data_IF_942494671240
#
_entry.id   IF_942494671240
#
_cell.length_a   1.000
_cell.length_b   1.000
_cell.length_c   1.000
_cell.angle_alpha   90.00
_cell.angle_beta   90.00
_cell.angle_gamma   90.00
#
_symmetry.space_group_name_H-M   'P 1'
#
loop_
_entity.id
_entity.type
_entity.pdbx_description
1 polymer ?
#
# COMPACT_ATOMS: atom_id res chain seq x y z
N UNK A 1 6.82 21.47 -6.29
CA UNK A 1 8.32 21.51 -6.31
C UNK A 1 9.13 21.42 -7.81
N UNK A 2 10.48 22.34 -7.35
CA UNK A 2 11.34 22.47 -8.52
C UNK A 2 11.93 21.22 -9.00
N UNK A 3 12.34 20.80 -9.75
CA UNK A 3 12.96 19.68 -10.45
C UNK A 3 13.94 18.88 -9.43
N UNK A 4 14.76 19.78 -9.82
CA UNK A 4 16.31 19.57 -8.76
C UNK A 4 15.95 19.37 -7.69
N UNK A 5 15.36 20.30 -6.43
CA UNK A 5 14.44 19.46 -5.52
C UNK A 5 13.75 18.14 -5.11
N UNK A 6 13.18 17.85 -6.05
CA UNK A 6 12.22 17.10 -6.45
C UNK A 6 13.69 15.58 -6.14
N UNK A 7 14.72 15.94 -7.17
CA UNK A 7 15.49 14.55 -7.22
C UNK A 7 16.29 14.41 -6.03
N UNK A 8 16.50 15.36 -5.20
CA UNK A 8 17.53 15.41 -4.59
C UNK A 8 16.62 14.51 -3.10
N UNK A 9 15.17 15.11 -2.84
CA UNK A 9 14.48 14.09 -2.23
C UNK A 9 14.21 13.12 -2.23
N UNK A 10 14.13 12.28 -4.12
CA UNK A 10 14.08 10.51 -4.46
C UNK A 10 15.59 10.30 -4.48
N UNK A 11 16.68 10.82 -4.51
CA UNK A 11 18.04 10.39 -4.02
C UNK A 11 18.39 10.36 -2.91
N UNK A 12 17.75 10.82 -1.64
CA UNK A 12 18.73 11.02 -0.53
C UNK A 12 17.85 9.61 0.48
N UNK A 13 15.93 9.70 0.02
CA UNK A 13 15.11 8.70 0.30
C UNK A 13 15.36 7.38 0.10
N UNK A 14 15.34 7.18 -1.31
CA UNK A 14 15.70 5.76 -1.88
C UNK A 14 16.74 4.96 -1.54
N UNK A 15 18.21 5.97 -1.33
CA UNK A 15 19.06 5.62 -0.82
C UNK A 15 19.12 4.38 0.30
N UNK A 16 18.30 4.77 1.28
CA UNK A 16 17.94 4.63 2.61
C UNK A 16 17.47 2.92 2.03
N UNK A 17 16.21 2.56 1.33
CA UNK A 17 15.37 0.96 0.72
C UNK A 17 17.22 -0.19 0.62
N UNK A 18 18.11 0.65 0.51
CA UNK A 18 19.39 -0.46 0.38
C UNK A 18 20.35 -0.37 1.84
N UNK A 19 20.23 0.77 2.59
CA UNK A 19 21.46 1.21 3.53
C UNK A 19 20.76 0.24 4.69
N UNK A 20 21.15 0.52 5.59
CA UNK A 20 21.39 -0.42 7.37
C UNK A 20 19.71 0.54 7.66
N UNK A 21 19.16 1.43 7.17
CA UNK A 21 18.12 1.91 7.61
C UNK A 21 17.00 1.25 7.39
N UNK A 22 17.18 0.66 6.25
CA UNK A 22 16.26 -0.37 5.73
C UNK A 22 16.17 -2.08 6.57
N UNK A 23 14.62 -2.03 6.68
CA UNK A 23 14.87 -3.53 7.57
C UNK A 23 14.24 -4.57 6.19
N UNK A 24 15.06 -5.22 5.77
CA UNK A 24 14.39 -6.25 4.69
C UNK A 24 14.16 -7.98 5.13
N UNK A 25 13.30 -8.47 5.29
CA UNK A 25 12.90 -9.54 5.22
C UNK A 25 11.99 -10.19 4.52
N UNK A 26 13.06 -11.60 3.87
CA UNK A 26 11.66 -12.55 3.41
C UNK A 26 10.61 -13.36 3.87
N UNK A 27 10.99 -13.34 4.96
CA UNK A 27 9.37 -14.09 6.20
C UNK A 27 8.52 -12.86 6.40
N UNK A 28 7.23 -13.28 6.34
CA UNK A 28 6.48 -14.78 6.14
C UNK A 28 6.74 -14.61 4.43
N UNK A 29 6.82 -13.34 3.70
CA UNK A 29 7.18 -13.12 2.08
C UNK A 29 8.09 -11.72 2.05
N UNK A 30 8.76 -11.54 1.21
CA UNK A 30 9.34 -10.41 0.86
C UNK A 30 8.87 -8.95 1.35
N UNK A 31 9.25 -8.68 1.93
CA UNK A 31 9.07 -7.20 2.63
C UNK A 31 10.26 -6.20 3.10
N UNK A 32 9.88 -4.99 3.11
CA UNK A 32 10.85 -4.15 3.27
C UNK A 32 9.83 -2.57 4.22
N UNK A 33 10.86 -2.51 4.97
CA UNK A 33 10.24 -1.04 5.72
C UNK A 33 11.00 -0.27 6.27
N UNK A 34 10.67 1.20 5.79
CA UNK A 34 12.27 2.30 6.24
C UNK A 34 11.53 3.47 7.38
N UNK A 35 11.94 3.75 8.44
CA UNK A 35 11.11 4.62 9.05
C UNK A 35 11.92 5.90 8.52
N UNK A 36 11.33 7.35 8.69
CA UNK A 36 12.12 8.46 8.54
C UNK A 36 11.98 8.34 6.96
N UNK A 37 11.29 7.78 5.89
CA UNK A 37 11.90 7.82 4.51
C UNK A 37 12.41 8.85 3.91
N UNK A 38 11.21 10.13 4.13
CA UNK A 38 11.43 11.32 3.70
C UNK A 38 12.14 11.98 5.05
N UNK A 39 12.69 13.32 4.55
CA UNK A 39 12.91 14.79 5.38
C UNK A 39 11.45 14.91 6.78
N UNK A 40 11.61 15.12 7.29
CA UNK A 40 10.96 15.63 8.41
C UNK A 40 9.85 16.43 8.07
N UNK A 41 10.44 17.43 7.36
CA UNK A 41 9.71 18.65 6.71
C UNK A 41 8.48 18.29 5.45
N UNK A 42 9.19 17.44 4.77
CA UNK A 42 8.37 17.17 3.55
C UNK A 42 7.20 16.01 3.99
N UNK A 43 7.47 15.26 5.14
CA UNK A 43 6.76 14.09 5.52
C UNK A 43 5.30 14.92 6.33
N UNK A 44 5.66 16.30 7.07
CA UNK A 44 4.79 17.18 7.79
C UNK A 44 4.15 18.08 6.40
N UNK A 45 4.34 18.41 5.27
CA UNK A 45 4.13 18.59 4.48
C UNK A 45 2.73 17.97 3.70
N UNK A 46 3.49 16.79 3.71
CA UNK A 46 2.43 15.67 2.93
C UNK A 46 1.07 15.71 3.93
N UNK A 47 1.39 15.41 5.26
CA UNK A 47 0.23 15.36 6.12
C UNK A 47 -0.57 16.55 6.11
N UNK A 48 -0.24 17.90 6.20
CA UNK A 48 -0.92 19.44 6.06
C UNK A 48 -1.46 19.21 4.55
N UNK A 49 -0.97 18.75 3.75
CA UNK A 49 -1.90 18.91 2.51
C UNK A 49 -2.79 17.67 2.50
N UNK A 50 -2.53 16.69 3.51
CA UNK A 50 -3.65 15.63 3.52
C UNK A 50 -5.63 15.69 3.59
N UNK A 51 -5.64 16.02 2.63
CA UNK A 51 -7.28 16.64 2.03
C UNK A 51 -8.33 15.98 3.78
N UNK A 52 -9.42 16.84 3.48
CA UNK A 52 -10.33 16.89 5.39
C UNK A 52 -11.60 15.52 4.30
N UNK A 53 -11.49 14.83 5.49
CA UNK A 53 -12.16 13.57 5.40
C UNK A 53 -13.77 13.89 5.08
N UNK A 54 -14.16 14.93 5.18
CA UNK A 54 -15.70 15.09 4.65
C UNK A 54 -16.11 15.51 3.48
N UNK A 55 -14.81 15.76 2.54
CA UNK A 55 -14.98 15.92 1.01
C UNK A 55 -15.33 14.56 0.56
N UNK A 56 -16.84 14.93 0.39
CA UNK A 56 -17.52 13.72 0.00
C UNK A 56 -17.50 13.15 -2.05
N UNK A 57 -16.57 14.17 -2.02
CA UNK A 57 -16.41 13.59 -3.71
C UNK A 57 -14.98 13.24 -4.13
N UNK A 58 -14.13 13.45 -3.28
CA UNK A 58 -12.83 12.75 -3.12
C UNK A 58 -13.16 11.51 -2.85
N UNK A 59 -13.50 10.74 -1.44
CA UNK A 59 -13.55 9.23 -0.44
C UNK A 59 -14.41 8.73 -1.33
N UNK A 60 -14.57 7.52 -1.75
CA UNK A 60 -14.87 6.41 -1.70
C UNK A 60 -14.83 5.57 -0.21
N UNK A 61 -16.29 5.29 0.08
CA UNK A 61 -16.15 4.96 1.60
C UNK A 61 -16.67 3.51 1.61
N UNK A 62 -16.06 2.25 2.27
CA UNK A 62 -16.33 0.81 2.45
C UNK A 62 -17.03 1.15 3.89
N UNK A 63 -17.87 0.66 4.30
CA UNK A 63 -18.70 0.16 5.65
C UNK A 63 -19.01 -1.47 5.42
N UNK A 64 -18.10 -2.28 5.50
CA UNK A 64 -18.66 -3.93 5.49
C UNK A 64 -17.89 -3.91 6.96
N UNK A 65 -18.53 -4.22 8.12
CA UNK A 65 -17.65 -4.45 9.51
C UNK A 65 -17.03 -5.73 9.68
N UNK A 66 -17.61 -6.83 7.98
CA UNK A 66 -16.70 -8.17 8.47
C UNK A 66 -15.55 -8.19 7.53
N UNK A 67 -15.51 -7.12 6.87
CA UNK A 67 -14.55 -6.69 5.73
C UNK A 67 -13.45 -5.61 5.68
N UNK A 68 -14.53 -4.44 5.28
CA UNK A 68 -13.24 -3.48 5.11
C UNK A 68 -14.61 -1.98 5.76
N UNK A 69 -13.58 -0.94 6.76
CA UNK A 69 -14.37 -0.21 6.77
C UNK A 69 -13.24 0.93 6.84
N UNK A 70 -12.95 1.91 5.75
CA UNK A 70 -11.93 2.49 5.17
C UNK A 70 -12.81 3.86 4.38
N UNK A 71 -11.88 4.49 3.99
CA UNK A 71 -11.86 5.29 3.28
C UNK A 71 -10.54 5.24 1.56
N UNK A 72 -11.14 5.26 0.56
CA UNK A 72 -9.74 5.60 -0.65
C UNK A 72 -10.49 7.09 -1.14
N UNK A 73 -8.99 7.48 -1.45
CA UNK A 73 -9.24 8.75 -2.51
C UNK A 73 -10.01 8.12 -4.01
N UNK A 74 -10.62 8.53 -4.77
CA UNK A 74 -11.07 8.25 -6.01
C UNK A 74 -10.22 8.66 -7.22
N UNK A 75 -8.92 8.63 -6.63
CA UNK A 75 -8.19 9.09 -8.33
C UNK A 75 -7.94 8.37 -9.43
N UNK A 76 -8.14 8.35 -10.58
CA UNK A 76 -7.88 8.39 -11.93
C UNK A 76 -7.13 8.48 -12.90
N UNK A 77 -6.29 10.00 -12.27
CA UNK A 77 -5.11 10.55 -13.33
C UNK A 77 -4.07 11.33 -11.81
N UNK A 78 -3.26 11.34 -12.26
CA UNK A 78 -1.89 12.61 -11.34
C UNK A 78 -2.83 13.58 -11.44
N UNK A 79 -3.71 14.19 -12.29
CA UNK A 79 -4.06 15.87 -12.25
C UNK A 79 -5.57 15.52 -10.60
N UNK A 80 -5.95 14.16 -10.38
CA UNK A 80 -6.34 14.25 -9.06
C UNK A 80 -6.03 14.18 -7.42
N UNK A 81 -4.64 14.33 -7.63
CA UNK A 81 -3.85 14.15 -6.92
C UNK A 81 -3.66 15.54 -5.98
N UNK A 82 -3.53 15.59 -5.18
CA UNK A 82 -3.48 16.95 -3.97
C UNK A 82 -2.28 17.36 -4.47
N UNK A 83 -2.06 19.03 -4.26
CA UNK A 83 -1.02 19.50 -4.51
C UNK A 83 0.13 19.42 -2.93
N UNK A 84 1.33 18.72 -3.13
CA UNK A 84 3.10 18.41 -2.94
C UNK A 84 2.38 16.98 -2.28
N UNK A 85 1.33 16.59 -2.43
CA UNK A 85 0.93 15.20 -2.56
C UNK A 85 2.13 14.35 -3.88
N UNK A 86 1.52 15.01 -5.00
CA UNK A 86 1.80 14.40 -5.56
C UNK A 86 3.53 15.15 -5.95
N UNK A 87 4.26 15.34 -5.34
CA UNK A 87 5.71 15.34 -5.06
C UNK A 87 5.74 13.78 -4.87
N UNK A 88 5.77 13.31 -3.69
CA UNK A 88 5.92 12.32 -3.29
C UNK A 88 5.22 11.43 -3.91
N UNK A 89 4.38 10.88 -4.92
CA UNK A 89 3.88 9.88 -6.02
C UNK A 89 5.07 9.87 -6.91
N UNK A 90 5.28 11.13 -7.49
CA UNK A 90 6.82 11.47 -8.68
C UNK A 90 7.66 10.82 -7.93
N UNK A 91 8.24 11.05 -6.78
CA UNK A 91 9.08 10.20 -6.03
C UNK A 91 8.88 8.52 -6.42
N UNK A 92 8.00 7.79 -5.79
CA UNK A 92 7.58 6.63 -5.44
C UNK A 92 7.51 5.62 -7.33
N UNK A 93 7.05 6.85 -7.95
CA UNK A 93 6.66 6.28 -9.54
C UNK A 93 8.37 6.23 -10.33
N UNK A 94 9.23 6.97 -9.67
CA UNK A 94 10.17 7.49 -10.83
C UNK A 94 11.27 6.37 -10.78
N UNK A 95 12.09 6.74 -11.56
CA UNK A 95 13.14 5.46 -12.45
C UNK A 95 13.69 5.08 -11.66
N UNK A 96 14.50 5.87 -10.67
CA UNK A 96 14.75 5.87 -9.50
C UNK A 96 14.76 4.97 -8.15
N UNK A 97 13.61 4.94 -8.10
CA UNK A 97 12.48 3.89 -7.24
C UNK A 97 12.45 3.11 -7.69
N UNK A 98 11.86 2.66 -8.77
CA UNK A 98 11.72 1.95 -9.68
C UNK A 98 12.51 0.28 -9.54
N UNK A 99 13.82 1.40 -10.15
CA UNK A 99 15.36 0.38 -10.02
C UNK A 99 15.74 0.01 -8.59
N UNK A 100 15.71 1.04 -7.67
CA UNK A 100 16.36 0.51 -6.37
C UNK A 100 14.65 -0.52 -6.05
N UNK A 101 13.70 -0.60 -5.70
CA UNK A 101 12.99 -1.62 -5.14
C UNK A 101 12.70 -3.14 -6.40
N UNK A 102 13.53 -2.70 -7.58
CA UNK A 102 13.48 -3.97 -8.54
C UNK A 102 14.28 -4.70 -8.28
N UNK A 103 15.72 -4.08 -8.05
CA UNK A 103 16.94 -4.64 -7.53
C UNK A 103 16.70 -5.92 -5.94
N UNK A 104 16.14 -4.67 -5.14
CA UNK A 104 15.84 -5.04 -3.75
C UNK A 104 15.03 -6.40 -3.75
N UNK A 105 14.30 -6.70 -4.67
CA UNK A 105 12.98 -7.73 -4.26
C UNK A 105 13.25 -8.81 -5.12
N UNK A 106 14.56 -8.31 -6.07
CA UNK A 106 14.74 -9.50 -7.56
C UNK A 106 13.21 -9.81 -8.39
N UNK A 107 13.20 -8.29 -8.94
CA UNK A 107 11.74 -8.23 -9.67
C UNK A 107 11.91 -7.48 -10.84
N UNK A 108 12.26 -7.29 -11.75
CA UNK A 108 12.95 -6.68 -12.69
C UNK A 108 11.76 -6.40 -13.60
N UNK A 109 11.79 -5.08 -14.31
CA UNK A 109 10.70 -4.21 -15.26
C UNK A 109 9.46 -4.02 -15.10
N UNK A 110 9.52 -4.15 -13.08
CA UNK A 110 8.50 -3.03 -12.68
C UNK A 110 7.86 -1.36 -13.51
N UNK A 111 6.86 -1.82 -13.21
CA UNK A 111 5.86 -0.40 -13.91
C UNK A 111 5.24 -0.18 -12.86
N UNK A 112 4.81 1.23 -12.84
CA UNK A 112 3.91 1.96 -11.74
C UNK A 112 2.45 1.60 -12.39
N UNK A 113 1.37 2.28 -11.78
CA UNK A 113 0.41 2.44 -12.21
C UNK A 113 0.26 3.58 -12.35
N UNK A 114 -0.45 4.46 -13.58
CA UNK A 114 -0.59 5.95 -13.85
C UNK A 114 -2.71 5.75 -13.64
N UNK A 115 -2.98 4.70 -13.48
CA UNK A 115 -4.67 4.69 -13.34
C UNK A 115 -4.98 4.63 -11.25
N UNK A 116 -4.34 4.62 -10.91
CA UNK A 116 -4.48 4.60 -9.47
C UNK A 116 -5.83 3.83 -8.90
N UNK A 117 -5.61 2.67 -9.62
CA UNK A 117 -7.25 1.74 -9.61
C UNK A 117 -6.87 0.81 -8.21
N UNK A 118 -7.60 1.40 -7.32
CA UNK A 118 -7.23 0.63 -5.61
C UNK A 118 -6.24 2.02 -4.74
N UNK A 119 -5.46 2.08 -5.58
CA UNK A 119 -3.89 3.28 -4.74
C UNK A 119 -4.74 4.50 -4.16
N UNK A 120 -4.05 4.88 -3.89
CA UNK A 120 -3.74 6.33 -3.25
C UNK A 120 -4.18 6.59 -2.25
N UNK A 121 -4.74 7.96 -1.49
CA UNK A 121 -5.09 8.34 -0.60
C UNK A 121 -5.82 7.10 0.29
N UNK A 122 -5.22 6.98 1.96
CA UNK A 122 -6.09 6.04 2.38
C UNK A 122 -6.19 6.01 3.97
N UNK A 123 -7.79 5.82 4.35
CA UNK A 123 -8.05 6.30 5.72
C UNK A 123 -8.89 5.56 6.51
N UNK A 124 -8.48 5.03 7.49
CA UNK A 124 -9.31 4.55 8.44
C UNK A 124 -9.58 5.25 9.82
N UNK A 125 -10.87 5.43 10.42
CA UNK A 125 -10.88 6.00 11.42
C UNK A 125 -11.26 5.17 12.80
N UNK A 126 -11.50 5.53 13.44
CA UNK A 126 -11.71 4.82 14.89
C UNK A 126 -13.10 3.82 14.56
N UNK A 127 -12.43 2.38 15.21
CA UNK A 127 -13.35 1.21 14.82
C UNK A 127 -13.71 0.87 13.40
N UNK A 128 -13.10 1.35 12.18
CA UNK A 128 -11.99 0.71 11.19
C UNK A 128 -11.04 -0.15 10.69
N UNK A 129 -11.57 -1.08 10.51
CA UNK A 129 -10.47 -2.23 9.99
C UNK A 129 -10.34 -2.50 8.65
N UNK A 130 -9.66 -3.68 8.49
CA UNK A 130 -9.06 -4.39 6.92
C UNK A 130 -9.18 -5.73 6.78
N UNK A 131 -9.84 -6.43 7.09
CA UNK A 131 -9.77 -7.82 6.90
C UNK A 131 -8.59 -8.54 6.69
N UNK A 132 -7.88 -9.77 6.98
CA UNK A 132 -6.83 -10.58 6.34
C UNK A 132 -7.20 -11.26 4.60
N UNK A 133 -6.42 -10.38 3.86
CA UNK A 133 -6.65 -10.90 2.34
C UNK A 133 -5.36 -10.81 1.68
N UNK A 134 -5.57 -11.99 0.67
CA UNK A 134 -4.58 -11.42 -0.65
C UNK A 134 -5.14 -10.19 -1.53
N UNK A 135 -4.17 -9.48 -1.93
CA UNK A 135 -4.06 -8.70 -3.60
C UNK A 135 -4.95 -9.01 -4.48
N UNK A 136 -5.89 -8.42 -5.34
CA UNK A 136 -6.00 -9.07 -7.05
C UNK A 136 -4.94 -8.42 -7.32
N UNK A 137 -4.86 -9.84 -8.53
CA UNK A 137 -3.42 -10.08 -8.96
C UNK A 137 -3.19 -9.37 -10.74
N UNK A 138 -4.38 -8.88 -10.90
CA UNK A 138 -4.21 -8.54 -12.62
C UNK A 138 -4.62 -7.04 -12.56
N UNK A 139 -4.19 -5.83 -13.00
CA UNK A 139 -4.41 -4.51 -13.82
C UNK A 139 -5.09 -4.75 -14.92
N UNK A 140 -6.56 -4.33 -15.20
CA UNK A 140 -7.41 -4.30 -16.42
C UNK A 140 -6.71 -3.50 -17.56
N UNK A 141 -6.62 -2.20 -17.21
CA UNK A 141 -6.20 -1.48 -18.14
C UNK A 141 -5.01 -1.45 -18.95
N UNK A 142 -4.21 -2.05 -17.96
CA UNK A 142 -2.63 -2.64 -18.74
C UNK A 142 -2.33 -3.70 -19.14
N UNK A 143 -3.38 -4.38 -18.30
CA UNK A 143 -3.15 -6.19 -18.31
C UNK A 143 -2.02 -6.51 -17.91
N UNK A 144 -0.82 -6.09 -17.07
CA UNK A 144 0.03 -6.18 -16.10
C UNK A 144 -0.20 -6.69 -14.69
N UNK A 145 0.74 -7.96 -14.38
CA UNK A 145 0.22 -8.70 -13.60
C UNK A 145 1.22 -7.70 -12.14
N UNK A 146 0.06 -7.90 -11.15
CA UNK A 146 0.78 -7.47 -9.79
C UNK A 146 1.96 -8.00 -8.96
N UNK A 147 3.11 -7.28 -8.44
CA UNK A 147 3.73 -7.63 -8.15
C UNK A 147 4.74 -6.73 -6.89
N UNK A 148 4.08 -5.69 -6.52
CA UNK A 148 5.03 -4.90 -5.54
C UNK A 148 4.08 -3.59 -4.94
N UNK A 149 3.59 -3.81 -3.73
CA UNK A 149 2.77 -2.65 -3.33
C UNK A 149 3.67 -1.34 -1.76
N UNK A 150 3.34 -0.75 -2.20
CA UNK A 150 4.35 0.84 -1.42
C UNK A 150 3.10 1.10 -0.15
N UNK A 151 3.19 1.56 0.44
CA UNK A 151 2.62 2.38 1.73
C UNK A 151 3.27 2.98 2.54
N UNK A 152 2.70 4.41 2.21
CA UNK A 152 3.81 5.66 3.02
C UNK A 152 2.91 5.88 4.63
N UNK A 153 3.09 5.53 5.63
CA UNK A 153 2.09 6.50 6.57
C UNK A 153 2.26 7.31 7.15
N UNK A 154 1.38 8.42 7.33
CA UNK A 154 1.56 9.73 7.42
C UNK A 154 0.53 9.87 9.08
N UNK A 155 0.64 8.97 10.27
CA UNK A 155 0.10 9.12 11.51
C UNK A 155 1.20 9.47 12.22
N UNK A 156 1.21 10.88 12.71
CA UNK A 156 2.16 11.38 13.66
C UNK A 156 1.30 11.04 15.40
N UNK A 157 2.45 10.99 16.11
CA UNK A 157 2.31 10.44 17.46
C UNK A 157 1.39 9.38 17.94
N UNK A 158 1.56 8.57 16.42
CA UNK A 158 1.02 6.71 16.61
C UNK A 158 1.34 6.17 17.98
N UNK A 159 0.59 5.58 18.92
CA UNK A 159 1.13 4.91 19.90
C UNK A 159 0.46 3.18 20.12
N UNK A 160 1.04 2.10 20.89
CA UNK A 160 1.15 1.29 20.76
C UNK A 160 -0.35 0.94 21.99
N UNK A 161 -1.27 -0.02 21.07
CA UNK A 161 -2.87 0.23 21.63
C UNK A 161 -3.51 0.59 20.71
N UNK A 162 -3.39 1.96 19.54
CA UNK A 162 -3.93 2.25 19.34
C UNK A 162 -5.21 1.41 17.95
N UNK A 163 -3.58 0.24 17.91
CA UNK A 163 -4.24 -0.58 16.52
C UNK A 163 -3.68 -0.19 15.20
N UNK A 164 -4.17 -0.54 14.06
CA UNK A 164 -4.19 -0.17 12.79
C UNK A 164 -2.21 -0.74 12.09
N UNK A 165 -1.77 -1.80 12.98
CA UNK A 165 -0.55 -2.33 12.52
C UNK A 165 -0.89 -3.22 11.07
N UNK A 166 0.20 -3.10 10.28
CA UNK A 166 -0.09 -3.34 9.15
C UNK A 166 0.59 -5.09 9.54
N UNK A 167 -0.36 -6.04 9.65
CA UNK A 167 -0.16 -7.75 9.86
C UNK A 167 0.55 -8.27 8.67
N UNK A 168 1.30 -9.00 9.04
CA UNK A 168 1.79 -9.90 7.79
C UNK A 168 1.40 -11.42 8.37
N UNK A 169 1.16 -12.33 7.51
CA UNK A 169 0.32 -13.69 8.26
C UNK A 169 0.97 -15.09 7.24
N UNK A 170 1.15 -15.63 7.96
CA UNK A 170 1.49 -16.87 6.79
C UNK A 170 0.27 -17.50 5.53
N UNK A 171 1.35 -18.10 4.73
CA UNK A 171 0.94 -18.54 3.31
C UNK A 171 -0.93 -18.97 3.65
N UNK A 172 -1.70 -18.96 4.55
CA UNK A 172 -3.00 -19.43 5.05
C UNK A 172 -3.87 -18.35 5.39
N UNK A 173 -3.35 -16.97 5.59
CA UNK A 173 -4.19 -15.83 6.22
C UNK A 173 -4.44 -16.34 8.07
N UNK A 174 -3.77 -17.32 8.78
CA UNK A 174 -4.51 -17.83 9.75
C UNK A 174 -3.71 -17.40 11.28
N UNK A 175 -2.73 -17.32 10.69
CA UNK A 175 -1.29 -16.82 11.66
C UNK A 175 -0.79 -15.64 11.37
N UNK A 176 -1.00 -14.76 11.92
CA UNK A 176 -0.33 -13.37 12.37
C UNK A 176 1.10 -13.73 12.93
N UNK A 177 2.40 -13.41 12.35
CA UNK A 177 3.46 -13.64 11.78
C UNK A 177 4.37 -12.40 12.38
N UNK A 178 4.10 -11.00 11.77
CA UNK A 178 4.47 -9.98 12.14
C UNK A 178 3.83 -8.84 11.95
N UNK A 179 4.10 -7.74 12.76
CA UNK A 179 3.11 -6.73 12.70
C UNK A 179 4.14 -5.55 12.27
N UNK A 180 3.85 -4.70 11.88
CA UNK A 180 4.49 -3.41 11.70
C UNK A 180 3.77 -1.92 11.92
N UNK A 181 4.00 -2.02 12.67
CA UNK A 181 3.57 -0.04 13.63
C UNK A 181 3.58 0.81 11.98
N UNK A 182 2.33 1.82 11.91
CA UNK A 182 2.24 2.34 11.11
C UNK A 182 2.30 4.07 11.27
N UNK A 183 3.87 3.91 12.10
CA UNK A 183 4.51 4.96 12.46
C UNK A 183 4.35 6.00 11.45
N UNK A 184 4.36 7.52 11.61
CA UNK A 184 4.41 9.07 10.76
C UNK A 184 5.70 8.48 9.58
N UNK A 185 5.80 8.76 8.53
CA UNK A 185 7.14 8.64 7.50
C UNK A 185 7.56 7.46 8.03
N UNK A 186 6.72 6.84 8.00
CA UNK A 186 7.17 4.69 7.35
C UNK A 186 6.94 4.52 6.38
N UNK A 187 8.00 4.52 5.36
CA UNK A 187 7.33 3.45 3.94
C UNK A 187 7.79 2.13 4.15
N UNK A 188 6.72 1.23 4.08
CA UNK A 188 6.64 -0.52 3.99
C UNK A 188 6.43 -0.88 1.82
N UNK A 189 7.44 -1.96 1.87
CA UNK A 189 7.27 -2.14 0.51
C UNK A 189 7.56 -3.71 0.66
N UNK A 190 6.29 -4.11 -0.28
CA UNK A 190 5.98 -5.83 0.11
C UNK A 190 5.80 -6.34 -1.77
N UNK A 191 6.16 -7.61 -1.63
CA UNK A 191 5.96 -8.24 -2.38
C UNK A 191 4.07 -8.67 -2.81
N UNK A 192 3.67 -8.72 -3.25
CA UNK A 192 2.43 -8.91 -3.45
C UNK A 192 2.10 -10.21 -4.63
N UNK A 193 1.21 -11.32 -3.83
CA UNK A 193 0.98 -12.49 -4.14
C UNK A 193 -0.02 -13.39 -3.71
N UNK A 194 -0.26 -14.61 -4.12
CA UNK A 194 -1.30 -15.57 -4.17
C UNK A 194 -1.25 -16.30 -2.54
N UNK A 195 -0.22 -15.88 -2.14
CA UNK A 195 0.46 -16.42 -0.35
C UNK A 195 0.77 -15.17 0.38
N UNK A 196 0.81 -14.17 -0.02
CA UNK A 196 0.93 -12.80 0.81
C UNK A 196 0.03 -12.40 1.58
N UNK A 197 -0.55 -12.97 2.35
CA UNK A 197 -1.88 -12.71 3.39
C UNK A 197 -0.99 -11.44 4.08
N UNK A 198 -1.87 -10.79 3.92
CA UNK A 198 -2.05 -9.46 5.18
C UNK A 198 -3.13 -8.30 5.59
N UNK A 199 -3.46 -7.84 6.30
CA UNK A 199 -4.58 -6.88 6.86
C UNK A 199 -4.42 -6.54 8.44
N UNK A 200 -5.28 -5.55 8.49
CA UNK A 200 -5.76 -4.75 10.08
C UNK A 200 -7.28 -5.48 10.44
N UNK A 201 -7.44 -6.62 10.62
CA UNK A 201 -8.58 -7.28 10.96
C UNK A 201 -8.99 -6.71 12.31
N UNK A 202 -8.64 -6.22 13.42
CA UNK A 202 -9.01 -5.95 14.31
C UNK A 202 -9.40 -4.34 14.21
N UNK A 203 -10.40 -4.10 14.43
CA UNK A 203 -11.11 -2.22 14.87
C UNK A 203 -9.74 -1.32 15.56
N UNK A 204 -9.10 -0.09 14.90
CA UNK A 204 -8.93 0.71 15.29
C UNK A 204 -9.35 1.49 16.08
N UNK A 205 -8.69 2.01 17.34
CA UNK A 205 -8.93 2.62 18.38
C UNK A 205 -8.27 4.28 18.40
N UNK A 206 -7.85 4.98 17.32
CA UNK A 206 -7.30 6.08 17.20
C UNK A 206 -8.48 7.41 17.65
N UNK A 207 -7.89 7.94 18.85
CA UNK A 207 -8.44 8.58 19.51
C UNK A 207 -9.12 10.10 18.08
N UNK A 208 -10.16 10.86 19.04
CA UNK A 208 -10.74 11.64 18.00
C UNK A 208 -9.77 12.98 17.67
N UNK A 209 -9.79 13.24 16.21
CA UNK A 209 -9.24 14.32 15.33
C UNK A 209 -7.96 13.34 14.95
N UNK A 210 -7.87 12.04 15.36
CA UNK A 210 -6.37 11.42 14.91
C UNK A 210 -7.43 9.85 13.76
N UNK A 211 -6.77 9.80 12.75
CA UNK A 211 -6.81 8.56 11.69
C UNK A 211 -5.75 7.89 11.22
N UNK A 212 -5.68 6.68 11.21
CA UNK A 212 -5.22 5.98 10.03
C UNK A 212 -5.08 6.34 8.91
N UNK A 213 -3.86 7.16 8.18
CA UNK A 213 -4.05 7.82 6.90
C UNK A 213 -2.38 7.31 6.66
N UNK A 214 -2.38 6.23 5.46
CA UNK A 214 -1.46 6.39 3.93
C UNK A 214 -1.71 6.55 2.79
N UNK A 215 -0.38 6.87 2.15
CA UNK A 215 -0.84 6.70 0.45
C UNK A 215 -0.05 5.54 -0.04
N UNK A 216 -0.82 4.60 -0.82
CA UNK A 216 -0.46 3.37 -0.96
C UNK A 216 -0.45 3.34 -2.56
N UNK A 217 0.75 2.67 -3.49
CA UNK A 217 0.58 2.60 -4.76
C UNK A 217 1.09 1.46 -5.14
N UNK A 218 1.21 0.99 -6.10
CA UNK A 218 1.04 -0.46 -6.59
C UNK A 218 2.02 -0.61 -8.18
N UNK A 219 2.50 -1.47 -8.31
CA UNK A 219 3.34 -1.73 -9.10
C UNK A 219 3.04 -3.38 -10.08
N UNK A 220 3.51 -3.51 -10.71
CA UNK A 220 3.59 -4.46 -11.39
C UNK A 220 4.34 -4.63 -12.80
N UNK A 221 4.08 -6.10 -13.49
CA UNK A 221 5.20 -6.87 -14.92
C UNK A 221 4.38 -7.44 -15.85
N UNK A 222 4.79 -6.98 -16.87
CA UNK A 222 4.26 -7.79 -18.03
C UNK A 222 4.45 -9.45 -17.84
N UNK A 223 5.95 -9.79 -17.76
CA UNK A 223 5.97 -11.39 -17.40
C UNK A 223 5.50 -11.43 -15.96
N UNK A 224 4.89 -13.24 -16.07
CA UNK A 224 4.33 -13.54 -15.20
C UNK A 224 4.72 -13.81 -13.76
N UNK A 225 4.03 -13.53 -12.94
CA UNK A 225 4.47 -13.71 -11.39
C UNK A 225 5.34 -15.36 -11.27
N UNK A 226 6.09 -15.65 -10.38
CA UNK A 226 6.56 -17.53 -10.41
C UNK A 226 5.62 -18.45 -10.32
N UNK A 227 5.73 -19.29 -10.37
CA UNK A 227 4.74 -20.39 -10.19
C UNK A 227 4.32 -20.83 -8.92
N UNK A 228 5.87 -20.82 -8.25
CA UNK A 228 5.33 -20.58 -6.55
C UNK A 228 4.44 -19.73 -5.94
N UNK A 229 4.27 -19.04 -6.51
CA UNK A 229 3.67 -17.57 -6.02
C UNK A 229 2.45 -17.59 -6.42
N UNK A 230 1.76 -18.35 -7.79
CA UNK A 230 0.33 -18.52 -7.94
C UNK A 230 0.11 -19.70 -7.44
N UNK A 231 -1.20 -19.35 -6.81
CA UNK A 231 -2.13 -20.50 -6.89
C UNK A 231 -3.70 -20.18 -7.75
N UNK A 232 -3.92 -19.11 -8.05
CA UNK A 232 -5.01 -18.88 -9.08
C UNK A 232 -3.96 -17.99 -10.21
N UNK A 233 -4.48 -18.62 -11.44
CA UNK A 233 -3.57 -18.40 -12.51
C UNK A 233 -4.53 -16.86 -13.17
N UNK A 234 -5.68 -17.51 -13.17
CA UNK A 234 -6.89 -16.37 -13.53
C UNK A 234 -6.95 -15.05 -12.99
N UNK A 235 -7.34 -14.19 -13.34
CA UNK A 235 -7.55 -12.55 -12.68
C UNK A 235 -8.45 -12.74 -11.39
N UNK A 236 -8.15 -12.25 -10.68
CA UNK A 236 -9.14 -12.48 -9.68
C UNK A 236 -8.83 -10.42 -8.39
N UNK A 237 -9.78 -10.40 -8.24
CA UNK A 237 -10.07 -9.39 -7.07
C UNK A 237 -9.12 -9.60 -5.64
N UNK A 238 -9.45 -8.97 -4.74
CA UNK A 238 -8.77 -9.31 -3.40
C UNK A 238 -9.68 -10.26 -2.73
N UNK A 239 -8.87 -11.53 -2.42
CA UNK A 239 -9.53 -12.45 -1.57
C UNK A 239 -9.39 -12.54 -0.27
N UNK A 240 -10.49 -12.67 0.62
CA UNK A 240 -10.40 -12.59 1.90
C UNK A 240 -10.89 -13.76 2.92
N UNK A 241 -10.00 -13.82 3.92
CA UNK A 241 -9.66 -15.20 4.69
C UNK A 241 -10.98 -15.52 5.86
N UNK A 242 -11.74 -14.22 5.78
CA UNK A 242 -13.19 -14.45 6.44
C UNK A 242 -14.43 -15.32 5.30
N UNK A 243 -13.88 -14.48 4.03
CA UNK A 243 -15.06 -15.40 3.27
C UNK A 243 -14.53 -16.62 2.19
N UNK A 244 -13.52 -17.39 2.97
CA UNK A 244 -12.99 -18.73 2.85
C UNK A 244 -11.92 -18.65 1.08
N UNK A 245 -11.37 -17.51 1.33
CA UNK A 245 -10.72 -17.26 -0.07
C UNK A 245 -11.36 -16.74 -1.45
N UNK A 246 -12.72 -16.42 -1.23
CA UNK A 246 -13.56 -15.33 -2.18
C UNK A 246 -13.52 -14.04 -2.07
N UNK A 247 -13.74 -13.15 -3.09
CA UNK A 247 -13.99 -12.00 -3.43
C UNK A 247 -15.04 -11.55 -2.80
N UNK A 248 -15.35 -10.44 -2.56
CA UNK A 248 -16.90 -9.69 -2.30
C UNK A 248 -18.45 -10.22 -2.29
N UNK A 249 -18.24 -10.46 -3.98
CA UNK A 249 -19.10 -11.05 -4.98
C UNK A 249 -19.15 -12.93 -4.73
N UNK A 250 -18.22 -13.35 -3.70
CA UNK A 250 -18.22 -14.69 -3.59
C UNK A 250 -17.57 -15.37 -5.04
N UNK A 251 -16.60 -14.69 -5.68
CA UNK A 251 -16.02 -15.04 -6.58
C UNK A 251 -15.01 -15.87 -6.19
N UNK A 252 -14.14 -16.73 -6.98
CA UNK A 252 -12.67 -16.79 -6.51
C UNK A 252 -11.76 -16.29 -7.82
N UNK A 253 -12.62 -16.00 -9.12
CA UNK A 253 -11.83 -15.41 -10.01
C UNK A 253 -12.81 -14.43 -10.68
N UNK A 254 -12.19 -13.63 -11.83
CA UNK A 254 -13.36 -12.59 -12.32
C UNK A 254 -12.65 -12.70 -14.33
N UNK A 255 -14.22 -11.96 -14.66
CA UNK A 255 -13.71 -11.74 -15.81
C UNK A 255 -12.76 -10.07 -15.90
N UNK A 256 -11.74 -10.23 -17.14
CA UNK A 256 -11.22 -9.11 -17.15
C UNK A 256 -11.96 -8.19 -18.65
N UNK A 257 -11.77 -6.87 -18.19
CA UNK A 257 -12.40 -6.05 -19.87
C UNK A 257 -11.20 -5.46 -20.11
#
# INVERSE_FOLDING_TARGET
MKQKELKNIATTSINKLSSKDGHFDKFPFKHLYVDNFFSADFANDLLESFPDLDDKDLWDISNDPEIEVKMRSKWQSEFDIPEKIVDAIRVLNSSLFLKAISEKFEIPKLMPDPYFTGGGLNVTTSGGLLDVHVDGNYHDASGLNRRINAILYLNPGWQEGWGGEFGLYDETGDKLIKKIAPIHNRLVVFDTNDKSFHGLPDPITFPEGHSRRSIILYYYTKDPRPSEQVTIEKPHSALWRKKGGLDKRGNKTRDFS
#
